data_IF_879023109082
#
_entry.id   IF_879023109082
#
_cell.length_a   1.000
_cell.length_b   1.000
_cell.length_c   1.000
_cell.angle_alpha   90.00
_cell.angle_beta   90.00
_cell.angle_gamma   90.00
#
_symmetry.space_group_name_H-M   'P 1'
#
loop_
_entity.id
_entity.type
_entity.pdbx_description
1 polymer ?
#
# COMPACT_ATOMS: atom_id res chain seq x y z
N UNK A 1 12.38 8.79 -6.05
CA UNK A 1 11.17 9.06 -5.52
C UNK A 1 9.76 9.41 -6.24
N UNK A 2 9.10 8.48 -6.02
CA UNK A 2 7.69 8.76 -7.11
C UNK A 2 6.79 9.47 -6.12
N UNK A 3 6.45 11.19 -6.71
CA UNK A 3 5.59 12.04 -5.81
C UNK A 3 4.44 11.75 -7.17
N UNK A 4 3.31 12.16 -6.52
CA UNK A 4 2.14 12.60 -7.03
C UNK A 4 1.27 13.78 -6.32
N UNK A 5 1.09 14.94 -6.38
CA UNK A 5 0.35 15.80 -5.65
C UNK A 5 -1.38 15.37 -5.42
N UNK A 6 -1.91 15.06 -4.36
CA UNK A 6 -2.99 15.33 -3.81
C UNK A 6 -3.40 16.40 -2.90
N UNK A 7 -4.28 17.29 -3.31
CA UNK A 7 -5.36 17.99 -3.22
C UNK A 7 -6.18 17.74 -2.29
N UNK A 8 -6.45 17.73 -1.03
CA UNK A 8 -7.99 17.04 -0.30
C UNK A 8 -8.96 18.17 -0.05
N UNK A 9 -10.15 17.96 -0.17
CA UNK A 9 -11.03 19.16 0.39
C UNK A 9 -11.24 19.06 1.82
N UNK A 10 -11.86 20.21 2.12
CA UNK A 10 -11.82 20.25 3.58
C UNK A 10 -12.72 19.22 4.61
N UNK A 11 -12.28 18.33 5.46
CA UNK A 11 -12.85 17.20 6.21
C UNK A 11 -13.25 16.07 4.58
N UNK A 12 -12.34 15.69 3.44
CA UNK A 12 -12.06 14.89 2.84
C UNK A 12 -11.25 13.97 3.70
N UNK A 13 -11.71 12.97 3.58
CA UNK A 13 -10.77 11.49 4.07
C UNK A 13 -9.48 10.78 2.75
N UNK A 14 -8.45 10.97 3.45
CA UNK A 14 -7.65 10.02 2.82
C UNK A 14 -8.26 8.47 2.42
N UNK A 15 -7.68 7.90 1.67
CA UNK A 15 -8.51 6.57 1.65
C UNK A 15 -7.15 6.35 0.32
N UNK A 16 -6.78 5.30 1.50
CA UNK A 16 -4.91 4.15 0.76
C UNK A 16 -6.03 3.41 0.22
N UNK A 17 -5.84 2.94 -0.86
CA UNK A 17 -5.47 1.22 -1.22
C UNK A 17 -4.35 0.81 -1.92
N UNK A 18 -3.80 0.00 -0.79
CA UNK A 18 -2.17 -0.43 -1.23
C UNK A 18 -2.53 -1.71 -1.69
N UNK A 19 -1.95 -2.63 -2.70
CA UNK A 19 -1.43 -3.71 -3.35
C UNK A 19 0.15 -3.76 -3.18
N UNK A 20 0.27 -5.08 -2.77
CA UNK A 20 1.76 -5.52 -2.60
C UNK A 20 1.76 -7.12 -2.94
N UNK A 21 2.09 -6.88 -4.69
CA UNK A 21 2.26 -8.42 -5.27
C UNK A 21 4.16 -8.65 -5.49
N UNK A 22 4.70 -9.24 -4.54
CA UNK A 22 5.99 -9.69 -4.50
C UNK A 22 6.65 -8.53 -4.38
N UNK A 23 7.63 -7.62 -4.93
CA UNK A 23 8.24 -6.85 -5.46
C UNK A 23 7.78 -5.54 -5.88
N UNK A 24 5.83 -5.62 -6.61
CA UNK A 24 5.11 -4.30 -7.11
C UNK A 24 4.56 -4.27 -6.19
N UNK A 25 4.41 -2.60 -5.72
CA UNK A 25 3.92 -2.21 -4.70
C UNK A 25 3.26 -0.83 -5.44
N UNK A 26 1.49 -0.76 -5.74
CA UNK A 26 0.78 0.25 -6.05
C UNK A 26 0.02 1.10 -5.14
N UNK A 27 0.20 2.34 -5.10
CA UNK A 27 -0.80 2.90 -4.02
C UNK A 27 -1.69 3.73 -4.91
N UNK A 28 -3.34 3.44 -4.31
CA UNK A 28 -4.37 4.48 -4.61
C UNK A 28 -4.10 4.99 -3.80
N UNK A 29 -4.40 6.62 -3.86
CA UNK A 29 -4.79 7.54 -2.39
C UNK A 29 -5.81 8.27 -3.61
N UNK A 30 -6.84 8.04 -2.99
CA UNK A 30 -8.50 9.31 -3.81
C UNK A 30 -8.51 8.87 -5.08
N UNK A 31 -8.10 9.76 -5.76
CA UNK A 31 -8.32 10.08 -7.43
C UNK A 31 -6.48 9.93 -7.93
N UNK A 32 -5.18 9.43 -6.99
CA UNK A 32 -3.96 9.33 -7.70
C UNK A 32 -3.74 7.75 -7.54
N UNK A 33 -2.86 7.68 -8.24
CA UNK A 33 -2.21 5.89 -8.57
C UNK A 33 -0.53 6.74 -8.65
N UNK A 34 0.13 5.65 -7.55
CA UNK A 34 1.47 5.32 -7.56
C UNK A 34 1.75 3.87 -7.76
N UNK A 35 2.71 3.88 -9.03
CA UNK A 35 3.53 2.12 -8.59
C UNK A 35 4.88 2.51 -8.55
N UNK A 36 5.31 1.16 -7.92
CA UNK A 36 6.75 1.09 -8.04
C UNK A 36 7.46 -0.28 -7.86
N UNK A 37 8.42 -0.45 -7.39
CA UNK A 37 9.02 -1.81 -7.12
C UNK A 37 9.73 -1.72 -5.70
N UNK A 38 9.49 -2.67 -5.10
CA UNK A 38 10.81 -2.70 -3.63
C UNK A 38 11.07 -4.15 -3.63
N UNK A 39 12.43 -4.31 -3.47
CA UNK A 39 13.18 -5.18 -3.09
C UNK A 39 14.08 -5.14 -1.79
N UNK A 40 13.56 -5.92 -0.67
CA UNK A 40 13.81 -5.63 0.42
C UNK A 40 15.12 -6.64 0.20
N UNK A 41 15.89 -6.34 1.13
CA UNK A 41 17.53 -7.11 1.20
C UNK A 41 17.39 -7.99 2.69
N UNK A 42 16.72 -7.76 3.41
CA UNK A 42 16.26 -8.21 4.84
C UNK A 42 15.20 -9.14 5.06
N UNK A 43 15.33 -10.10 5.27
CA UNK A 43 14.51 -11.57 5.54
C UNK A 43 13.26 -10.78 6.94
N UNK A 44 13.32 -10.07 7.04
CA UNK A 44 12.29 -9.65 8.45
C UNK A 44 11.59 -8.36 8.10
N UNK A 45 11.95 -8.17 6.57
CA UNK A 45 11.01 -7.04 5.45
C UNK A 45 9.59 -7.58 5.52
N UNK A 46 8.68 -7.95 6.25
CA UNK A 46 7.19 -8.87 5.86
C UNK A 46 6.00 -8.02 6.92
N UNK A 47 6.86 -6.97 7.93
CA UNK A 47 5.88 -6.45 8.85
C UNK A 47 5.49 -5.24 8.05
N UNK A 48 4.36 -4.63 8.57
CA UNK A 48 3.23 -2.86 8.47
C UNK A 48 3.39 -2.20 9.23
N UNK A 49 3.86 -1.16 9.38
CA UNK A 49 4.02 -0.07 10.33
C UNK A 49 3.15 1.58 10.08
N UNK A 50 2.34 2.20 10.88
CA UNK A 50 1.79 3.19 10.99
C UNK A 50 2.51 4.43 11.75
N UNK A 51 3.04 5.24 10.95
CA UNK A 51 3.82 6.30 11.51
C UNK A 51 3.10 7.73 11.14
N UNK A 52 3.15 8.32 11.96
CA UNK A 52 2.01 9.58 12.02
C UNK A 52 3.40 10.45 12.60
N UNK A 53 3.44 11.87 12.63
CA UNK A 53 4.23 12.86 12.57
C UNK A 53 3.58 13.73 13.98
N UNK A 54 4.03 14.66 14.54
CA UNK A 54 3.56 15.31 15.67
C UNK A 54 2.44 15.55 15.90
N UNK A 55 1.97 16.67 14.65
CA UNK A 55 0.49 16.72 14.67
C UNK A 55 -0.70 16.00 13.40
N UNK A 56 -0.11 14.88 13.78
CA UNK A 56 -1.02 13.94 13.18
C UNK A 56 -2.41 13.91 14.01
N UNK A 57 -3.11 14.00 13.14
CA UNK A 57 -5.14 14.08 13.70
C UNK A 57 -5.94 13.38 13.23
N UNK A 58 -6.63 12.76 14.31
CA UNK A 58 -7.50 11.91 13.48
C UNK A 58 -7.73 10.18 13.73
N UNK A 59 -8.47 9.34 13.34
CA UNK A 59 -8.52 8.10 13.30
C UNK A 59 -7.85 7.14 11.90
N UNK A 60 -7.26 6.26 12.39
CA UNK A 60 -6.96 5.55 10.91
C UNK A 60 -7.49 3.84 11.77
N UNK A 61 -8.51 4.03 10.40
CA UNK A 61 -9.21 2.32 10.07
C UNK A 61 -7.79 1.90 9.14
N UNK A 62 -7.32 0.66 9.63
CA UNK A 62 -6.51 -0.65 8.68
C UNK A 62 -6.78 -1.47 8.58
N UNK A 63 -7.46 -2.00 7.22
CA UNK A 63 -7.59 -3.76 6.88
C UNK A 63 -6.78 -4.01 6.12
N UNK A 64 -6.27 -5.27 6.50
CA UNK A 64 -5.47 -5.72 6.09
C UNK A 64 -5.73 -7.41 5.47
N UNK A 65 -5.39 -7.76 4.00
CA UNK A 65 -5.89 -8.83 3.97
C UNK A 65 -4.87 -9.83 2.96
N UNK A 66 -4.05 -10.89 3.28
CA UNK A 66 -3.44 -11.33 2.33
C UNK A 66 -4.02 -11.99 0.57
N UNK A 67 -3.00 -11.60 0.00
CA UNK A 67 -3.71 -11.32 -1.44
C UNK A 67 -3.21 -13.07 -1.99
N UNK A 68 -4.37 -13.26 -2.62
CA UNK A 68 -4.51 -14.84 -3.28
C UNK A 68 -3.68 -14.65 -4.80
N UNK A 69 -3.40 -15.69 -5.01
CA UNK A 69 -2.70 -15.88 -6.37
C UNK A 69 -3.78 -16.27 -7.53
N UNK A 70 -3.93 -15.17 -8.42
CA UNK A 70 -4.33 -15.71 -9.80
C UNK A 70 -4.12 -17.23 -10.69
N UNK A 71 -2.84 -17.16 -10.36
CA UNK A 71 -2.58 -18.63 -11.25
C UNK A 71 -2.87 -19.89 -10.34
N UNK A 72 -3.91 -21.07 -11.21
CA UNK A 72 -4.20 -22.16 -10.87
C UNK A 72 -3.43 -22.85 -10.75
N UNK A 73 -3.02 -23.98 -9.89
CA UNK A 73 -1.99 -24.63 -9.72
C UNK A 73 -1.30 -25.63 -10.81
N UNK A 74 -0.20 -25.09 -10.83
CA UNK A 74 0.69 -26.04 -12.42
C UNK A 74 0.83 -27.48 -11.80
N UNK A 75 -0.26 -28.66 -12.40
CA UNK A 75 0.06 -30.12 -12.13
C UNK A 75 1.65 -30.15 -13.32
N UNK A 76 2.98 -30.14 -12.40
CA UNK A 76 3.66 -31.14 -12.98
C UNK A 76 3.33 -32.87 -12.94
N UNK A 77 3.38 -33.06 -14.18
CA UNK A 77 3.30 -34.43 -14.87
C UNK A 77 4.89 -35.03 -14.34
#
# INVERSE_FOLDING_TARGET
>A
MRIAPLALAPGEELELRIFMDRSVVEVFANRVCLMGRVYPTRPDSVGIRLIAGPDATGAVTLNVWQMEQIWAPHRHG
#
